data_IF_564449411638
#
_entry.id   IF_564449411638
#
_cell.length_a   1.000
_cell.length_b   1.000
_cell.length_c   1.000
_cell.angle_alpha   90.00
_cell.angle_beta   90.00
_cell.angle_gamma   90.00
#
_symmetry.space_group_name_H-M   'P 1'
#
loop_
_entity.id
_entity.type
_entity.pdbx_description
1 polymer ?
#
# COMPACT_ATOMS: atom_id res chain seq x y z
N UNK A 1 -13.66 19.56 11.51
CA UNK A 1 -14.73 19.00 12.47
C UNK A 1 -13.82 18.54 13.83
N UNK A 2 -12.71 18.78 14.73
CA UNK A 2 -11.73 18.14 14.82
C UNK A 2 -11.99 18.13 16.78
N UNK A 3 -12.86 18.90 17.26
CA UNK A 3 -12.69 19.64 18.75
C UNK A 3 -14.26 18.96 19.76
N UNK A 4 -14.17 17.64 19.74
CA UNK A 4 -14.83 16.98 20.61
C UNK A 4 -14.86 15.28 20.84
N UNK A 5 -13.15 14.71 20.83
CA UNK A 5 -13.00 14.22 21.22
C UNK A 5 -12.85 13.63 22.62
N UNK A 6 -13.36 12.48 23.86
CA UNK A 6 -13.46 12.44 24.88
C UNK A 6 -12.48 13.10 25.50
N UNK A 7 -11.99 13.77 26.70
CA UNK A 7 -10.33 13.56 27.12
C UNK A 7 -9.40 12.27 27.70
N UNK A 8 -10.83 11.09 27.70
CA UNK A 8 -9.95 9.91 27.69
C UNK A 8 -10.17 9.34 27.11
N UNK A 9 -10.68 8.18 26.00
CA UNK A 9 -11.14 7.42 24.94
C UNK A 9 -10.36 6.07 25.80
N UNK A 10 -10.46 5.23 26.01
CA UNK A 10 -10.58 3.44 26.16
C UNK A 10 -10.42 2.78 24.83
N UNK A 11 -9.37 1.62 24.65
CA UNK A 11 -9.59 0.70 23.77
C UNK A 11 -11.49 0.13 23.86
N UNK A 12 -11.90 -0.35 25.30
CA UNK A 12 -13.37 -0.62 25.31
C UNK A 12 -14.24 0.23 24.66
N UNK A 13 -14.12 1.74 24.58
CA UNK A 13 -15.01 2.31 23.93
C UNK A 13 -15.29 2.13 22.55
N UNK A 14 -14.01 1.06 21.94
CA UNK A 14 -14.21 1.01 20.41
C UNK A 14 -15.40 0.03 20.09
N UNK A 15 -16.67 0.37 19.19
CA UNK A 15 -16.88 -0.74 18.61
C UNK A 15 -16.48 -0.82 17.21
N UNK A 16 -16.53 -2.53 16.80
CA UNK A 16 -15.72 -3.14 15.59
C UNK A 16 -16.97 -3.05 14.54
N UNK A 17 -16.25 -2.51 13.27
CA UNK A 17 -17.47 -2.33 11.76
C UNK A 17 -16.49 -3.57 11.39
N UNK A 18 -15.82 -3.19 10.60
CA UNK A 18 -14.66 -4.33 9.30
C UNK A 18 -13.32 -4.54 10.10
N UNK A 19 -13.44 -5.97 9.58
CA UNK A 19 -11.79 -6.31 9.76
C UNK A 19 -10.86 -5.85 8.62
N UNK A 20 -9.79 -5.33 8.55
CA UNK A 20 -9.57 -4.54 7.38
C UNK A 20 -7.80 -6.08 7.02
N UNK A 21 -7.08 -6.57 8.08
CA UNK A 21 -6.33 -6.80 7.55
C UNK A 21 -6.02 -7.62 9.01
N UNK A 22 -5.49 -8.66 8.40
CA UNK A 22 -5.46 -9.85 9.39
C UNK A 22 -3.38 -10.42 9.39
N UNK A 23 -2.49 -10.68 10.31
CA UNK A 23 -1.52 -10.51 9.83
C UNK A 23 -1.04 -11.52 11.77
N UNK A 24 -0.03 -12.39 10.74
CA UNK A 24 0.20 -13.25 12.26
C UNK A 24 1.00 -12.46 13.66
N UNK A 25 0.98 -11.42 13.29
CA UNK A 25 2.01 -10.24 14.63
C UNK A 25 0.45 -9.65 14.98
N UNK A 26 -0.68 -9.05 13.78
CA UNK A 26 -1.49 -8.29 14.84
C UNK A 26 -3.11 -8.16 13.48
N UNK A 27 -3.83 -7.87 13.90
CA UNK A 27 -5.13 -7.54 13.13
C UNK A 27 -5.67 -6.60 12.91
N UNK A 28 -6.23 -5.41 11.91
CA UNK A 28 -5.66 -3.86 12.07
C UNK A 28 -8.06 -4.06 11.97
N UNK A 29 -8.29 -3.69 12.49
CA UNK A 29 -10.06 -3.43 12.84
C UNK A 29 -10.29 -1.72 12.12
N UNK A 30 -11.37 -1.76 11.90
CA UNK A 30 -12.13 -0.24 11.56
C UNK A 30 -13.30 0.17 12.19
N UNK A 31 -13.65 1.10 13.18
CA UNK A 31 -14.60 0.92 13.78
C UNK A 31 -15.12 2.15 14.27
N UNK A 32 -16.15 2.68 15.36
CA UNK A 32 -16.12 3.70 15.61
C UNK A 32 -16.25 3.72 17.02
N UNK A 33 -16.22 5.14 17.29
CA UNK A 33 -16.26 5.16 19.26
C UNK A 33 -17.90 5.18 19.83
N UNK A 34 -17.99 4.05 20.55
CA UNK A 34 -19.02 3.97 21.63
C UNK A 34 -19.90 4.98 21.62
N UNK A 35 -21.05 5.52 21.01
CA UNK A 35 -22.21 6.65 21.06
C UNK A 35 -21.97 7.47 20.32
N UNK A 36 -20.81 7.66 19.42
CA UNK A 36 -20.40 8.66 18.50
C UNK A 36 -20.11 7.85 16.92
N UNK A 37 -20.92 7.57 16.37
CA UNK A 37 -20.47 6.84 15.06
C UNK A 37 -19.44 7.39 14.01
N UNK A 38 -19.72 8.69 14.50
CA UNK A 38 -19.30 9.91 13.58
C UNK A 38 -17.85 9.96 13.26
N UNK A 39 -17.12 9.28 14.61
CA UNK A 39 -15.80 9.59 15.02
C UNK A 39 -15.15 7.96 14.65
N UNK A 40 -14.94 8.07 13.34
CA UNK A 40 -14.32 6.89 12.97
C UNK A 40 -12.88 6.66 13.37
N UNK A 41 -12.38 5.28 14.04
CA UNK A 41 -11.21 4.58 14.62
C UNK A 41 -10.86 3.29 14.11
N UNK A 42 -9.14 3.18 14.25
CA UNK A 42 -8.42 2.40 13.88
C UNK A 42 -8.26 2.04 15.00
N UNK A 43 -8.46 0.39 15.29
CA UNK A 43 -7.86 -0.45 16.05
C UNK A 43 -6.50 -1.28 15.18
N UNK A 44 -5.10 -1.30 16.18
CA UNK A 44 -4.52 -2.86 15.76
C UNK A 44 -4.52 -3.60 16.91
N UNK A 45 -5.68 -4.61 17.18
CA UNK A 45 -5.61 -5.76 18.01
C UNK A 45 -4.72 -6.29 17.92
N UNK A 46 -4.05 -6.72 19.60
CA UNK A 46 -2.78 -7.71 19.20
C UNK A 46 -3.61 -8.95 20.70
N UNK A 47 -4.83 -8.77 20.63
CA UNK A 47 -5.75 -10.23 21.59
C UNK A 47 -5.08 -11.43 21.20
N UNK A 48 -5.43 -11.83 19.53
CA UNK A 48 -5.98 -12.93 18.75
C UNK A 48 -4.12 -13.47 18.43
N UNK A 49 -2.70 -13.04 18.79
CA UNK A 49 -1.72 -13.45 18.19
C UNK A 49 -1.59 -14.59 19.11
N UNK A 50 -0.81 -15.30 18.10
CA UNK A 50 -0.30 -16.61 18.61
C UNK A 50 0.45 -16.48 19.80
N UNK A 51 0.63 -17.61 21.06
CA UNK A 51 1.34 -16.94 22.40
C UNK A 51 2.83 -17.01 21.94
N UNK A 52 3.44 -17.30 20.75
CA UNK A 52 5.07 -18.03 20.75
C UNK A 52 5.36 -15.99 19.74
N UNK A 53 4.01 -15.53 18.97
CA UNK A 53 4.32 -14.23 18.77
C UNK A 53 4.24 -13.08 19.61
N UNK A 54 3.37 -13.55 20.80
CA UNK A 54 3.16 -12.44 21.62
C UNK A 54 3.87 -11.29 22.10
N UNK A 55 4.91 -11.89 22.52
CA UNK A 55 6.26 -10.86 22.97
C UNK A 55 7.16 -9.72 22.37
N UNK A 56 6.95 -10.64 21.20
CA UNK A 56 7.60 -9.02 19.52
C UNK A 56 6.39 -8.75 19.53
N UNK A 57 5.23 -9.19 19.21
CA UNK A 57 3.67 -8.15 18.89
C UNK A 57 3.72 -7.17 19.86
N UNK A 58 4.07 -7.31 20.76
CA UNK A 58 4.07 -6.23 22.62
C UNK A 58 5.38 -5.46 22.10
N UNK A 59 6.30 -6.33 21.93
CA UNK A 59 7.64 -4.73 21.57
C UNK A 59 7.51 -4.10 20.29
N UNK A 60 6.81 -5.04 19.09
CA UNK A 60 6.68 -3.83 18.15
C UNK A 60 5.41 -3.17 18.61
N UNK A 61 4.62 -3.11 19.01
CA UNK A 61 3.61 -2.32 19.87
C UNK A 61 3.52 -1.30 20.32
N UNK A 62 4.72 -1.58 21.20
CA UNK A 62 4.91 -0.59 22.51
C UNK A 62 5.93 0.91 21.63
N UNK A 63 6.62 -0.04 20.58
CA UNK A 63 7.54 1.07 19.69
C UNK A 63 6.66 1.62 19.15
N UNK A 64 5.93 1.13 18.29
CA UNK A 64 4.97 1.87 17.34
C UNK A 64 3.84 3.18 18.20
N UNK A 65 3.70 2.57 19.37
CA UNK A 65 2.82 3.76 19.90
C UNK A 65 3.52 4.97 20.83
N UNK A 66 4.97 4.25 20.99
CA UNK A 66 5.82 5.30 21.48
C UNK A 66 6.33 6.16 20.57
N UNK A 67 6.23 6.04 19.24
CA UNK A 67 6.41 6.70 17.30
C UNK A 67 5.77 7.86 17.84
N UNK A 68 4.23 7.29 18.07
CA UNK A 68 2.90 7.95 17.44
C UNK A 68 2.54 9.40 18.68
N UNK A 69 3.07 8.10 19.56
CA UNK A 69 3.09 8.99 21.03
C UNK A 69 4.05 10.18 20.92
N UNK A 70 4.92 10.26 20.23
CA UNK A 70 6.41 11.09 20.07
C UNK A 70 5.96 12.19 19.02
N UNK A 71 4.77 11.68 18.11
CA UNK A 71 4.34 12.60 16.54
C UNK A 71 3.11 13.67 17.14
N UNK A 72 2.30 13.07 18.51
CA UNK A 72 1.00 14.18 18.60
C UNK A 72 0.88 15.19 18.55
N UNK A 73 0.02 15.56 17.65
CA UNK A 73 0.03 17.10 17.58
C UNK A 73 0.70 17.63 16.66
N UNK A 74 1.52 17.43 15.57
CA UNK A 74 1.79 17.19 14.24
C UNK A 74 0.78 17.43 13.29
N UNK A 75 0.14 18.43 12.42
CA UNK A 75 -1.09 18.19 11.49
C UNK A 75 -0.56 17.34 10.60
N UNK A 76 -1.43 16.25 9.74
CA UNK A 76 -1.17 15.36 9.45
C UNK A 76 -0.20 13.97 9.72
N UNK A 77 -0.69 13.70 11.11
CA UNK A 77 -0.15 12.92 11.64
C UNK A 77 -1.27 11.83 12.63
N UNK A 78 -1.20 10.29 12.58
CA UNK A 78 -1.93 9.90 13.55
C UNK A 78 -2.49 10.37 14.80
N UNK A 79 -3.28 10.83 14.86
CA UNK A 79 -3.60 10.63 16.38
C UNK A 79 -4.07 9.86 17.54
N UNK A 80 -3.14 8.90 18.53
CA UNK A 80 -2.85 8.42 19.62
C UNK A 80 -4.10 8.57 20.40
N UNK A 81 -5.50 7.49 20.86
CA UNK A 81 -6.09 7.55 21.69
C UNK A 81 -5.65 6.68 22.83
N UNK A 82 -5.29 5.74 22.69
CA UNK A 82 -4.59 4.49 23.63
C UNK A 82 -4.40 3.29 23.07
N UNK A 83 -3.17 3.01 23.64
CA UNK A 83 -2.45 2.03 23.76
C UNK A 83 -1.99 1.11 24.85
N UNK A 84 -2.63 0.03 24.85
CA UNK A 84 -2.19 -1.30 26.06
C UNK A 84 -1.21 -2.62 25.42
N UNK A 85 -2.05 -3.65 26.21
CA UNK A 85 -1.41 -4.94 25.81
C UNK A 85 -2.84 -5.48 24.84
N UNK A 86 -3.90 -4.99 24.59
CA UNK A 86 -4.63 -5.43 23.59
C UNK A 86 -4.37 -4.88 22.25
N UNK A 87 -4.05 -3.57 22.41
CA UNK A 87 -3.46 -2.91 21.01
C UNK A 87 -3.71 -1.21 21.39
N UNK A 88 -3.73 -1.00 19.98
CA UNK A 88 -3.21 0.46 19.31
C UNK A 88 -4.25 1.29 18.82
N UNK A 89 -4.99 2.03 19.60
CA UNK A 89 -6.36 3.08 18.70
C UNK A 89 -6.05 4.28 18.87
N UNK A 90 -6.21 4.09 17.27
CA UNK A 90 -6.16 5.66 17.12
C UNK A 90 -6.82 6.43 16.11
N UNK A 91 -7.14 7.61 15.40
CA UNK A 91 -8.14 8.01 14.84
C UNK A 91 -8.06 7.51 13.73
N UNK A 92 -9.04 7.43 12.91
CA UNK A 92 -9.02 7.10 11.07
C UNK A 92 -8.81 7.86 10.10
N UNK A 93 -7.94 7.92 9.34
CA UNK A 93 -7.69 8.68 8.21
C UNK A 93 -8.51 8.44 6.88
N UNK A 94 -8.98 9.38 6.76
CA UNK A 94 -10.58 9.55 5.46
C UNK A 94 -9.26 10.29 4.34
N UNK A 95 -8.23 9.79 4.16
CA UNK A 95 -7.18 10.50 3.18
C UNK A 95 -7.33 9.31 2.18
N UNK A 96 -7.18 9.84 1.01
CA UNK A 96 -6.94 8.99 -0.13
C UNK A 96 -5.50 8.49 -0.41
N UNK A 97 -5.26 7.24 -0.86
CA UNK A 97 -3.90 6.77 -0.97
C UNK A 97 -4.03 7.11 -2.03
N UNK A 98 -1.93 7.72 -2.44
CA UNK A 98 -1.83 8.14 -3.67
C UNK A 98 -1.61 7.87 -5.01
N UNK A 99 -2.01 6.36 -5.17
CA UNK A 99 -1.67 6.07 -6.44
C UNK A 99 -3.51 6.57 -7.17
N UNK A 100 -4.02 6.71 -6.11
CA UNK A 100 -5.10 6.97 -6.80
C UNK A 100 -5.39 8.77 -6.39
N UNK A 101 -4.95 9.49 -5.73
CA UNK A 101 -5.04 11.20 -5.69
C UNK A 101 -4.08 11.43 -6.36
N UNK A 102 -2.79 11.05 -7.12
CA UNK A 102 -2.45 11.38 -7.73
C UNK A 102 -1.18 12.92 -7.85
N UNK A 103 -1.10 13.41 -6.58
CA UNK A 103 -1.37 14.75 -6.42
C UNK A 103 -0.44 15.53 -7.02
N UNK A 104 -0.89 16.72 -7.71
CA UNK A 104 -0.06 17.59 -8.75
C UNK A 104 0.46 19.00 -7.98
N UNK A 105 -0.24 18.81 -7.12
CA UNK A 105 -0.27 20.56 -6.60
C UNK A 105 0.58 20.72 -5.40
N UNK A 106 1.77 21.53 -5.52
CA UNK A 106 2.93 22.09 -4.78
C UNK A 106 2.21 22.11 -2.61
N UNK A 107 1.09 22.59 -2.35
CA UNK A 107 0.23 22.18 -1.21
C UNK A 107 0.84 21.11 -0.56
N UNK A 108 0.45 20.21 -1.22
CA UNK A 108 0.58 18.68 -0.65
C UNK A 108 1.96 18.32 -0.28
N UNK A 109 3.16 18.67 -1.00
CA UNK A 109 4.56 18.31 -0.93
C UNK A 109 5.31 19.71 -0.44
N UNK A 110 4.05 20.32 -0.10
CA UNK A 110 5.25 21.59 1.25
C UNK A 110 4.95 20.49 2.41
N UNK A 111 3.34 20.50 2.42
CA UNK A 111 3.06 19.70 4.13
C UNK A 111 3.73 18.37 4.12
N UNK A 112 4.00 17.49 3.18
CA UNK A 112 4.65 16.44 3.26
C UNK A 112 6.36 16.71 3.76
N UNK A 113 6.85 17.70 3.21
CA UNK A 113 7.85 17.75 3.44
C UNK A 113 7.87 19.06 4.67
N UNK A 114 6.98 19.31 5.47
CA UNK A 114 6.59 19.98 6.86
C UNK A 114 6.54 18.72 7.61
N UNK A 115 5.70 17.62 7.71
CA UNK A 115 5.43 17.00 8.57
C UNK A 115 7.19 16.22 8.36
N UNK A 116 7.89 15.78 7.77
CA UNK A 116 8.71 14.66 7.60
C UNK A 116 10.14 15.94 8.60
N UNK A 117 10.30 17.38 8.41
CA UNK A 117 10.89 18.30 9.09
C UNK A 117 10.42 18.45 11.04
N UNK A 118 9.41 18.12 11.22
CA UNK A 118 8.35 17.94 12.21
C UNK A 118 8.97 17.15 13.04
N UNK A 119 9.03 15.91 12.31
CA UNK A 119 8.90 14.04 12.96
C UNK A 119 10.52 14.18 12.99
N UNK A 120 11.45 14.93 12.75
CA UNK A 120 12.65 14.99 12.46
C UNK A 120 13.28 15.54 13.63
N UNK A 121 13.01 16.89 13.95
CA UNK A 121 12.64 17.88 15.34
C UNK A 121 12.30 16.72 16.35
N UNK A 122 11.55 16.16 16.32
CA UNK A 122 10.98 15.22 17.88
C UNK A 122 11.94 13.99 17.47
N UNK A 123 13.17 13.93 16.71
CA UNK A 123 13.29 12.63 16.59
C UNK A 123 12.77 11.48 16.10
N UNK A 124 12.10 11.41 15.56
CA UNK A 124 11.61 10.20 14.89
C UNK A 124 11.41 10.28 13.48
N UNK A 125 11.95 9.25 13.15
CA UNK A 125 11.98 8.92 11.45
C UNK A 125 11.36 7.63 11.25
N UNK A 126 10.56 7.68 10.08
CA UNK A 126 9.32 6.80 9.37
C UNK A 126 9.91 5.41 9.03
N UNK A 127 10.95 5.84 7.98
CA UNK A 127 11.49 4.39 7.96
C UNK A 127 10.85 3.44 6.71
N UNK A 128 9.53 3.29 6.73
CA UNK A 128 8.93 2.86 5.30
C UNK A 128 8.38 3.59 4.48
N UNK A 129 8.66 5.04 3.70
CA UNK A 129 8.21 6.06 3.21
C UNK A 129 8.23 5.36 1.69
N UNK A 130 9.16 4.44 1.55
CA UNK A 130 9.43 4.06 0.20
C UNK A 130 7.81 3.56 -0.34
N UNK A 131 7.16 3.10 0.32
CA UNK A 131 5.64 2.78 0.33
C UNK A 131 4.68 3.68 -0.09
N UNK A 132 4.46 4.38 -1.42
CA UNK A 132 3.42 5.20 -1.55
C UNK A 132 2.23 5.56 -0.84
N UNK A 133 1.77 4.01 -0.32
CA UNK A 133 0.64 3.71 0.26
C UNK A 133 0.58 4.73 1.47
N UNK A 134 1.67 4.49 2.17
CA UNK A 134 1.89 4.92 3.29
C UNK A 134 1.67 6.95 3.78
N UNK A 135 1.33 7.40 2.31
CA UNK A 135 1.06 9.05 2.38
C UNK A 135 -0.63 8.58 1.73
N UNK A 136 -1.47 9.35 2.29
CA UNK A 136 -2.55 9.89 2.28
C UNK A 136 -2.58 11.34 1.37
N UNK A 137 -3.52 11.81 0.49
CA UNK A 137 -4.29 13.24 0.72
C UNK A 137 -5.30 12.92 0.99
N UNK A 138 -5.74 13.89 2.07
CA UNK A 138 -6.60 14.51 2.73
C UNK A 138 -7.64 14.81 1.92
N UNK A 139 -9.52 14.83 2.12
CA UNK A 139 -9.97 15.54 1.23
C UNK A 139 -9.65 17.25 1.06
N UNK A 140 -9.12 17.89 1.75
CA UNK A 140 -8.60 19.39 1.83
C UNK A 140 -7.43 19.47 0.82
N UNK A 141 -6.43 18.14 0.41
CA UNK A 141 -5.61 18.32 -0.16
C UNK A 141 -4.33 18.18 -0.16
N UNK A 142 -4.32 17.87 1.62
CA UNK A 142 -3.20 18.39 2.53
C UNK A 142 -2.64 16.87 2.53
N UNK A 143 -1.41 16.97 3.11
CA UNK A 143 -0.34 15.66 2.95
C UNK A 143 -0.72 14.70 4.03
N UNK A 144 -1.48 13.33 4.80
CA UNK A 144 -1.44 12.97 5.90
C UNK A 144 -0.41 11.61 5.55
N UNK A 145 0.23 11.11 6.71
CA UNK A 145 1.31 9.95 7.15
C UNK A 145 0.89 8.76 7.85
N UNK A 146 0.51 7.85 7.26
CA UNK A 146 0.10 6.26 8.53
C UNK A 146 1.05 5.54 8.33
N UNK A 147 0.71 4.62 8.85
CA UNK A 147 1.52 3.13 9.68
C UNK A 147 2.72 3.70 9.72
N UNK A 148 3.14 3.80 11.16
CA UNK A 148 3.89 3.84 12.32
C UNK A 148 4.91 3.11 12.53
N UNK A 149 4.06 1.32 12.80
CA UNK A 149 4.84 0.53 12.49
C UNK A 149 6.25 0.24 12.52
N UNK A 150 7.41 1.09 11.49
CA UNK A 150 8.68 0.83 11.23
C UNK A 150 9.13 2.31 11.86
N UNK A 151 8.13 2.68 12.56
CA UNK A 151 9.03 3.97 12.91
C UNK A 151 10.00 3.99 13.96
N UNK A 152 10.48 4.92 14.09
CA UNK A 152 11.93 4.62 15.04
C UNK A 152 11.87 6.14 15.93
N UNK A 153 11.88 6.65 17.39
CA UNK A 153 12.32 7.45 18.13
C UNK A 153 13.89 7.61 18.69
N UNK A 154 14.26 8.14 17.91
CA UNK A 154 15.93 8.67 18.45
C UNK A 154 16.06 9.48 20.04
N UNK A 155 16.79 9.35 20.83
CA UNK A 155 17.18 10.41 21.98
C UNK A 155 18.26 11.21 21.11
N UNK A 156 19.15 10.83 20.53
CA UNK A 156 20.29 11.44 20.02
C UNK A 156 20.51 11.43 18.79
N UNK A 157 20.81 12.43 17.96
CA UNK A 157 21.03 12.93 15.98
C UNK A 157 22.07 12.04 15.59
N UNK A 158 22.08 10.72 16.17
CA UNK A 158 23.83 9.67 15.70
C UNK A 158 23.43 10.20 14.25
N UNK A 159 24.25 9.05 13.71
CA UNK A 159 24.94 9.31 12.33
C UNK A 159 23.45 8.24 11.49
N UNK A 160 23.36 7.40 12.39
CA UNK A 160 21.90 6.65 11.98
C UNK A 160 20.70 7.15 11.80
N UNK A 161 20.32 8.04 12.77
CA UNK A 161 19.16 8.90 12.77
C UNK A 161 19.31 9.65 11.29
N UNK A 162 20.31 10.38 11.12
CA UNK A 162 20.94 10.83 9.87
C UNK A 162 20.46 10.65 8.35
N UNK A 163 20.83 9.38 8.34
CA UNK A 163 20.84 8.23 7.32
C UNK A 163 19.41 7.52 7.36
N UNK A 164 18.57 7.26 8.54
CA UNK A 164 17.27 7.08 8.39
C UNK A 164 16.30 8.25 7.87
N UNK A 165 16.50 9.55 8.32
CA UNK A 165 15.95 10.82 8.08
C UNK A 165 16.11 11.32 6.67
N UNK A 166 17.23 11.05 6.29
CA UNK A 166 17.51 11.13 4.52
C UNK A 166 16.81 9.91 3.69
N UNK A 167 16.80 9.15 3.95
CA UNK A 167 16.17 7.76 3.25
C UNK A 167 14.60 8.84 2.97
N UNK A 168 13.94 8.68 4.39
CA UNK A 168 12.57 9.51 4.48
C UNK A 168 12.09 10.66 3.13
N UNK A 169 13.37 11.57 3.87
CA UNK A 169 13.00 13.02 2.37
C UNK A 169 13.48 12.17 1.40
N UNK A 170 14.68 11.19 0.77
CA UNK A 170 14.37 10.82 -0.49
C UNK A 170 13.56 10.03 -1.12
N UNK A 171 12.37 9.20 -0.35
CA UNK A 171 11.27 8.47 -0.50
C UNK A 171 10.30 9.91 -0.71
N UNK A 172 10.21 10.82 -0.49
CA UNK A 172 9.47 12.26 -0.51
C UNK A 172 9.66 12.36 -1.87
N UNK A 173 11.48 13.23 -2.53
CA UNK A 173 11.66 13.02 -3.87
C UNK A 173 11.51 12.15 -4.66
N UNK A 174 11.51 10.61 -4.71
CA UNK A 174 11.41 10.00 -5.63
C UNK A 174 9.70 10.01 -5.51
N UNK A 175 8.84 9.82 -4.93
CA UNK A 175 7.78 10.16 -5.08
C UNK A 175 7.23 11.31 -5.58
N UNK A 176 7.80 12.92 -5.56
CA UNK A 176 7.75 13.79 -6.07
C UNK A 176 8.05 13.76 -7.83
N UNK A 177 9.14 12.90 -7.76
CA UNK A 177 9.43 12.77 -9.35
C UNK A 177 8.15 11.76 -10.05
N UNK A 178 7.98 11.21 -9.34
CA UNK A 178 6.05 10.16 -9.94
C UNK A 178 5.33 10.77 -10.36
N UNK A 179 5.07 11.39 -9.20
CA UNK A 179 3.72 12.02 -9.28
C UNK A 179 3.30 13.49 -9.84
N UNK A 180 4.06 14.81 -9.93
CA UNK A 180 4.57 15.85 -10.19
C UNK A 180 6.04 16.05 -10.63
N UNK A 181 6.37 15.71 -11.38
CA UNK A 181 8.17 16.22 -12.17
C UNK A 181 8.26 17.55 -12.90
N UNK A 182 7.13 18.74 -12.72
CA UNK A 182 7.42 19.07 -12.78
C UNK A 182 7.44 20.35 -11.38
N UNK A 183 7.24 19.64 -10.49
CA UNK A 183 7.65 20.80 -9.43
C UNK A 183 8.82 20.42 -8.38
N UNK A 184 9.52 19.26 -9.29
CA UNK A 184 11.10 18.56 -8.94
C UNK A 184 11.90 19.90 -9.14
N UNK A 185 12.50 20.05 -7.70
CA UNK A 185 13.32 20.79 -7.72
C UNK A 185 15.01 20.19 -8.44
N UNK A 186 15.89 20.76 -8.58
CA UNK A 186 17.52 20.38 -8.80
C UNK A 186 18.15 19.77 -7.72
N UNK A 187 17.73 19.86 -6.73
CA UNK A 187 18.02 19.64 -5.27
C UNK A 187 17.36 18.22 -5.29
N UNK A 188 16.15 18.25 -5.15
CA UNK A 188 15.26 17.36 -5.17
C UNK A 188 15.63 15.83 -5.90
N UNK A 189 15.45 16.17 -7.19
CA UNK A 189 16.23 15.34 -8.26
C UNK A 189 17.61 15.16 -7.60
N UNK A 190 18.42 15.41 -7.31
CA UNK A 190 19.90 14.86 -6.98
C UNK A 190 19.88 14.01 -5.70
N UNK A 191 19.00 14.56 -4.69
CA UNK A 191 18.37 13.48 -3.98
C UNK A 191 18.21 12.48 -3.64
N UNK A 192 17.00 12.09 -4.80
CA UNK A 192 16.21 11.31 -5.30
C UNK A 192 17.18 10.33 -6.19
N UNK A 193 18.30 10.66 -6.63
CA UNK A 193 19.11 9.96 -7.49
C UNK A 193 20.11 9.30 -6.85
N UNK A 194 20.10 10.26 -5.01
CA UNK A 194 21.48 9.70 -4.62
C UNK A 194 20.85 8.81 -3.65
N UNK A 195 21.59 7.43 -3.70
CA UNK A 195 21.19 6.44 -2.53
C UNK A 195 22.37 6.47 -1.65
N UNK A 196 21.94 6.17 -0.16
CA UNK A 196 22.59 6.33 0.99
C UNK A 196 23.57 5.06 0.67
N UNK A 197 24.94 5.10 1.28
CA UNK A 197 25.73 4.04 1.59
C UNK A 197 25.39 3.36 1.91
N UNK A 198 24.74 2.82 3.34
CA UNK A 198 24.23 1.50 3.67
C UNK A 198 22.85 0.65 2.59
N UNK A 199 21.97 2.21 1.90
CA UNK A 199 21.44 0.37 1.01
C UNK A 199 22.44 0.22 -0.19
N UNK A 200 23.36 0.77 -0.34
CA UNK A 200 24.18 0.54 -1.67
C UNK A 200 25.16 -0.96 -0.87
N UNK A 201 25.52 -0.95 0.13
CA UNK A 201 26.02 -2.16 0.90
C UNK A 201 25.38 -3.26 1.10
N UNK A 202 23.68 -3.13 2.04
CA UNK A 202 23.04 -3.91 1.57
C UNK A 202 22.35 -5.05 0.60
N UNK A 203 22.75 -4.17 -0.45
CA UNK A 203 22.30 -4.42 -1.55
C UNK A 203 23.63 -5.76 -2.29
N UNK A 204 24.90 -5.15 -1.88
CA UNK A 204 26.06 -5.20 -2.32
C UNK A 204 26.61 -7.24 -1.57
N UNK A 205 26.38 -6.76 -0.13
CA UNK A 205 26.05 -7.87 0.99
C UNK A 205 25.75 -8.62 1.54
N UNK A 206 24.05 -7.50 1.82
CA UNK A 206 23.08 -8.05 2.90
C UNK A 206 22.33 -8.88 2.10
N UNK A 207 21.65 -8.32 0.70
CA UNK A 207 20.60 -9.48 0.55
C UNK A 207 21.80 -10.97 -0.41
N UNK A 208 22.48 -11.27 -0.87
CA UNK A 208 23.12 -12.37 -0.63
C UNK A 208 22.96 -13.29 0.29
N UNK A 209 23.37 -12.76 1.33
CA UNK A 209 23.13 -13.59 2.76
C UNK A 209 22.03 -13.68 3.39
N UNK A 210 21.55 -12.72 3.22
CA UNK A 210 19.81 -12.62 3.36
C UNK A 210 18.89 -13.77 2.57
N UNK A 211 19.39 -13.78 1.03
CA UNK A 211 19.17 -15.17 0.24
C UNK A 211 19.60 -16.15 0.58
N UNK A 212 20.92 -16.19 0.99
CA UNK A 212 21.85 -17.61 1.30
C UNK A 212 20.67 -17.74 2.69
N UNK A 213 20.86 -17.61 4.02
CA UNK A 213 20.10 -17.94 4.84
C UNK A 213 18.38 -18.26 4.79
N UNK A 214 18.06 -17.41 4.25
CA UNK A 214 16.38 -17.38 3.72
C UNK A 214 16.64 -19.05 2.73
N UNK A 215 17.07 -18.96 2.07
CA UNK A 215 17.27 -20.64 0.96
C UNK A 215 17.43 -21.71 1.92
N UNK A 216 18.33 -21.68 3.13
CA UNK A 216 18.96 -22.64 3.83
C UNK A 216 18.41 -22.68 5.18
N UNK A 217 17.68 -22.22 5.63
CA UNK A 217 17.27 -22.47 7.06
C UNK A 217 15.67 -22.40 7.58
N UNK A 218 14.67 -21.82 6.26
CA UNK A 218 13.95 -21.53 6.75
C UNK A 218 12.71 -21.78 5.13
N UNK A 219 12.06 -22.67 4.97
CA UNK A 219 10.79 -23.14 4.29
C UNK A 219 10.02 -22.18 4.17
N UNK A 220 10.15 -20.90 4.46
CA UNK A 220 9.35 -19.49 4.42
C UNK A 220 8.85 -19.27 3.32
N UNK A 221 7.25 -20.06 3.25
CA UNK A 221 6.59 -19.55 2.21
C UNK A 221 6.18 -17.83 2.20
N UNK A 222 6.92 -16.97 1.57
CA UNK A 222 6.07 -15.54 0.90
C UNK A 222 7.38 -15.34 0.39
N UNK A 223 6.40 -14.71 -0.68
CA UNK A 223 6.63 -13.74 -1.87
C UNK A 223 7.73 -13.49 -2.83
N UNK A 224 8.86 -14.29 -2.61
CA UNK A 224 9.95 -13.91 -3.18
C UNK A 224 10.36 -14.42 -4.42
N UNK A 225 9.20 -15.82 -4.90
CA UNK A 225 9.15 -16.18 -6.34
C UNK A 225 8.18 -15.27 -7.22
N UNK A 226 7.67 -14.59 -6.29
CA UNK A 226 6.52 -13.82 -7.37
C UNK A 226 7.32 -12.64 -8.27
N UNK A 227 8.14 -12.62 -8.20
CA UNK A 227 9.11 -11.34 -9.01
C UNK A 227 9.71 -11.66 -9.91
N UNK A 228 10.04 -12.98 -9.93
CA UNK A 228 10.59 -13.62 -10.87
C UNK A 228 9.40 -14.13 -12.04
N UNK A 229 8.73 -15.48 -11.43
CA UNK A 229 7.36 -15.43 -12.00
C UNK A 229 6.43 -14.77 -12.56
N UNK A 230 6.79 -13.03 -11.90
CA UNK A 230 5.82 -12.16 -12.78
C UNK A 230 6.75 -11.29 -14.09
N UNK A 231 7.75 -11.27 -14.11
CA UNK A 231 8.66 -10.75 -15.06
C UNK A 231 9.07 -12.15 -16.26
N UNK A 232 9.60 -13.36 -15.92
CA UNK A 232 9.16 -14.31 -16.82
C UNK A 232 7.40 -14.36 -17.14
N UNK A 233 6.73 -14.30 -16.45
CA UNK A 233 5.38 -14.52 -17.55
C UNK A 233 5.02 -13.41 -18.28
N UNK A 234 5.05 -12.33 -17.92
CA UNK A 234 5.04 -10.92 -18.58
C UNK A 234 5.64 -10.87 -19.99
N UNK A 235 6.96 -10.67 -19.95
CA UNK A 235 7.73 -11.30 -21.12
C UNK A 235 7.12 -12.59 -21.68
N UNK A 236 7.18 -13.34 -21.69
CA UNK A 236 6.13 -14.71 -22.29
C UNK A 236 4.85 -14.38 -22.93
N UNK A 237 3.81 -13.77 -22.02
CA UNK A 237 2.77 -12.98 -22.61
C UNK A 237 3.07 -12.04 -23.47
N UNK A 238 3.46 -11.27 -23.65
CA UNK A 238 4.48 -9.84 -24.41
C UNK A 238 4.68 -10.47 -25.52
N UNK A 239 5.40 -11.54 -25.67
CA UNK A 239 5.89 -12.36 -26.66
C UNK A 239 4.85 -13.12 -27.43
N UNK A 240 3.97 -13.63 -26.93
CA UNK A 240 2.61 -14.72 -27.31
C UNK A 240 1.83 -14.04 -27.96
N UNK A 241 1.32 -12.59 -27.38
CA UNK A 241 0.43 -11.88 -27.70
C UNK A 241 0.49 -10.62 -27.77
N UNK A 242 1.39 -10.31 -28.46
CA UNK A 242 2.11 -8.90 -28.94
C UNK A 242 2.01 -8.75 -30.39
N UNK A 243 1.78 -10.33 -30.66
CA UNK A 243 1.49 -10.40 -32.29
C UNK A 243 0.20 -10.86 -33.09
N UNK A 244 -0.31 -11.14 -31.82
CA UNK A 244 -1.27 -12.22 -32.13
C UNK A 244 -2.55 -10.95 -32.26
N UNK A 245 -3.10 -11.83 -34.06
CA UNK A 245 -4.73 -11.06 -34.46
C UNK A 245 -5.57 -10.50 -34.13
N UNK A 246 -6.03 -11.65 -32.96
CA UNK A 246 -6.98 -11.48 -32.00
C UNK A 246 -7.17 -11.10 -30.86
N UNK A 247 -5.67 -10.34 -30.95
CA UNK A 247 -6.02 -9.56 -29.46
C UNK A 247 -5.22 -8.25 -29.45
N UNK A 248 -6.44 -7.46 -28.55
CA UNK A 248 -5.70 -5.62 -28.93
C UNK A 248 -5.31 -5.32 -27.51
N UNK A 249 -4.88 -5.88 -26.37
CA UNK A 249 -4.21 -5.53 -25.23
C UNK A 249 -4.31 -6.83 -24.42
N UNK A 250 -3.51 -6.27 -23.63
CA UNK A 250 -3.21 -7.27 -22.01
C UNK A 250 -2.71 -6.46 -21.48
N UNK A 251 -2.86 -6.92 -20.09
CA UNK A 251 -2.80 -6.49 -18.27
C UNK A 251 -2.35 -7.25 -17.27
N UNK A 252 -1.09 -8.05 -17.31
CA UNK A 252 -0.93 -8.78 -16.01
C UNK A 252 -0.13 -8.07 -14.47
N UNK A 253 -1.65 -8.50 -13.80
CA UNK A 253 -1.27 -7.92 -12.65
C UNK A 253 -1.43 -8.66 -11.15
N UNK A 254 -0.89 -8.41 -10.41
CA UNK A 254 -0.51 -9.30 -8.94
C UNK A 254 -1.95 -9.14 -8.26
N UNK A 255 -2.29 -10.47 -7.73
CA UNK A 255 -3.83 -10.70 -6.73
C UNK A 255 -3.48 -11.17 -5.80
N UNK A 256 -4.01 -11.18 -4.18
CA UNK A 256 -4.09 -11.67 -2.91
C UNK A 256 -4.68 -12.77 -3.46
N UNK A 257 -4.29 -14.20 -2.61
CA UNK A 257 -4.66 -15.30 -2.47
C UNK A 257 -4.94 -15.58 -1.25
N UNK A 258 -6.43 -16.05 -1.13
CA UNK A 258 -7.17 -16.65 0.32
C UNK A 258 -5.71 -17.76 0.98
N UNK A 259 -5.32 -16.82 2.49
CA UNK A 259 -4.29 -17.61 2.93
C UNK A 259 -3.38 -16.85 3.22
N UNK A 260 -2.07 -17.54 2.26
CA UNK A 260 -0.49 -16.24 1.96
C UNK A 260 -0.39 -16.78 0.83
N UNK A 261 0.20 -15.42 0.06
CA UNK A 261 0.86 -15.37 -0.96
C UNK A 261 0.26 -14.27 -2.36
N UNK A 262 0.90 -14.17 -3.33
CA UNK A 262 0.33 -13.40 -4.47
C UNK A 262 0.20 -14.21 -5.45
N UNK A 263 -0.91 -13.66 -6.55
CA UNK A 263 -1.38 -14.58 -7.46
C UNK A 263 -1.20 -13.56 -9.18
N UNK A 264 -0.90 -14.43 -9.78
CA UNK A 264 -1.04 -13.39 -11.02
C UNK A 264 -2.18 -13.36 -12.24
N UNK A 265 -2.73 -12.63 -12.03
CA UNK A 265 -4.37 -12.06 -13.11
C UNK A 265 -4.09 -11.33 -14.20
N UNK A 266 -4.20 -11.83 -15.24
CA UNK A 266 -4.25 -11.24 -16.62
C UNK A 266 -5.45 -10.94 -17.15
N UNK A 267 -5.36 -10.12 -17.53
CA UNK A 267 -6.68 -9.62 -18.66
C UNK A 267 -6.33 -8.77 -19.64
N UNK A 268 -6.99 -9.56 -21.19
CA UNK A 268 -7.23 -9.73 -22.12
C UNK A 268 -8.13 -9.55 -22.65
N UNK A 269 -7.92 -8.53 -23.77
CA UNK A 269 -8.85 -7.53 -24.53
C UNK A 269 -8.69 -8.49 -25.99
N UNK A 270 -10.02 -8.78 -26.15
CA UNK A 270 -10.32 -9.75 -26.94
C UNK A 270 -12.01 -10.27 -26.83
N UNK A 271 -12.57 -10.86 -28.28
CA UNK A 271 -13.61 -11.51 -28.35
C UNK A 271 -13.47 -12.63 -28.51
N UNK A 272 -12.24 -13.55 -28.24
CA UNK A 272 -12.32 -14.64 -27.58
C UNK A 272 -13.11 -14.99 -26.41
N UNK A 273 -13.46 -16.40 -26.48
CA UNK A 273 -13.81 -16.91 -25.08
C UNK A 273 -12.54 -17.19 -24.50
N UNK A 274 -12.92 -17.06 -22.47
CA UNK A 274 -11.71 -17.52 -21.67
C UNK A 274 -10.51 -18.90 -21.93
N UNK A 275 -11.89 -20.01 -22.69
CA UNK A 275 -10.69 -21.10 -22.96
C UNK A 275 -9.88 -21.21 -23.94
N UNK A 276 -10.38 -20.63 -24.87
CA UNK A 276 -9.49 -20.30 -26.55
C UNK A 276 -8.79 -19.25 -25.73
N UNK A 277 -8.77 -18.30 -25.19
CA UNK A 277 -7.72 -17.48 -24.86
C UNK A 277 -6.26 -17.82 -23.99
N UNK A 278 -7.06 -19.14 -22.88
CA UNK A 278 -6.05 -19.91 -22.37
C UNK A 278 -5.19 -20.79 -23.32
N UNK A 279 -5.61 -21.02 -23.77
CA UNK A 279 -4.77 -21.83 -25.03
C UNK A 279 -3.49 -21.38 -25.84
N UNK A 280 -3.48 -19.94 -25.87
CA UNK A 280 -2.61 -19.31 -26.94
C UNK A 280 -1.40 -18.93 -25.39
N UNK A 281 -1.65 -19.43 -24.29
CA UNK A 281 -0.81 -18.98 -22.83
C UNK A 281 0.42 -19.31 -22.91
N UNK A 282 1.58 -19.16 -22.94
CA UNK A 282 2.82 -20.00 -22.43
C UNK A 282 3.09 -20.19 -21.36
N UNK A 283 3.99 -20.92 -20.99
CA UNK A 283 4.13 -21.38 -19.51
C UNK A 283 5.42 -20.35 -18.54
N UNK A 284 5.24 -19.84 -17.74
CA UNK A 284 4.31 -20.13 -16.49
C UNK A 284 2.93 -19.51 -16.69
N UNK A 285 1.88 -20.16 -16.42
CA UNK A 285 0.62 -19.18 -16.82
C UNK A 285 0.15 -18.72 -15.69
N UNK A 286 -0.55 -17.75 -15.82
CA UNK A 286 -1.00 -16.81 -15.21
C UNK A 286 -2.47 -17.81 -14.18
N UNK A 287 -2.42 -16.84 -12.70
CA UNK A 287 -3.49 -17.87 -12.47
C UNK A 287 -4.72 -17.49 -12.25
N UNK A 288 -5.10 -16.53 -13.16
CA UNK A 288 -6.67 -16.17 -13.08
C UNK A 288 -6.87 -15.10 -14.64
N UNK A 289 -7.73 -16.01 -15.64
CA UNK A 289 -7.57 -15.18 -16.69
C UNK A 289 -8.80 -14.41 -17.20
N UNK A 290 -8.70 -13.50 -17.48
CA UNK A 290 -10.36 -12.65 -17.94
C UNK A 290 -9.92 -12.02 -19.07
N UNK A 291 -10.72 -12.61 -19.93
CA UNK A 291 -10.83 -11.76 -21.30
C UNK A 291 -12.25 -10.62 -21.22
N UNK A 292 -12.30 -9.93 -21.81
CA UNK A 292 -13.27 -8.70 -22.18
C UNK A 292 -13.11 -8.09 -23.44
N UNK A 293 -14.14 -7.41 -24.24
CA UNK A 293 -14.08 -7.19 -25.53
C UNK A 293 -13.54 -5.30 -25.68
N UNK A 294 -13.19 -5.11 -24.56
CA UNK A 294 -12.49 -3.90 -24.35
C UNK A 294 -11.94 -3.71 -23.18
N UNK A 295 -10.91 -2.86 -23.14
CA UNK A 295 -10.50 -2.74 -21.83
C UNK A 295 -10.16 -1.24 -21.49
N UNK A 296 -10.14 -0.70 -20.00
CA UNK A 296 -9.95 0.66 -19.78
C UNK A 296 -9.19 1.46 -20.56
N UNK A 297 -9.01 2.61 -20.84
CA UNK A 297 -7.90 3.56 -21.42
C UNK A 297 -8.18 4.64 -21.19
N UNK A 298 -7.27 5.69 -20.78
CA UNK A 298 -7.35 6.84 -20.86
C UNK A 298 -7.54 7.95 -22.25
N UNK A 299 -7.49 9.05 -22.45
CA UNK A 299 -7.90 9.42 -23.41
C UNK A 299 -6.31 9.55 -24.39
N UNK A 300 -5.49 9.11 -23.79
CA UNK A 300 -4.26 8.89 -24.66
C UNK A 300 -3.96 7.50 -25.09
N UNK A 301 -4.96 6.79 -25.20
CA UNK A 301 -5.34 5.06 -25.55
C UNK A 301 -4.58 3.96 -24.55
N UNK A 302 -3.66 4.95 -23.57
CA UNK A 302 -3.18 3.92 -22.78
C UNK A 302 -4.04 3.06 -21.92
N UNK A 303 -3.28 1.79 -21.58
CA UNK A 303 -3.99 0.99 -20.74
C UNK A 303 -4.21 1.49 -19.00
N UNK A 304 -5.74 2.06 -18.47
CA UNK A 304 -5.77 2.16 -17.53
C UNK A 304 -5.82 1.04 -16.21
N UNK A 305 -4.40 0.39 -15.89
CA UNK A 305 -3.83 -0.49 -15.30
C UNK A 305 -3.80 -0.23 -14.07
N UNK A 306 -4.22 0.65 -13.07
CA UNK A 306 -4.75 1.35 -12.36
C UNK A 306 -5.67 0.58 -11.93
N UNK A 307 -7.01 1.07 -13.00
CA UNK A 307 -8.15 0.66 -12.36
C UNK A 307 -8.31 -0.59 -12.72
N UNK A 308 -7.90 -1.53 -13.69
CA UNK A 308 -7.37 -3.14 -13.44
C UNK A 308 -7.00 -3.58 -12.31
N UNK A 309 -6.03 -2.64 -11.72
CA UNK A 309 -5.38 -3.19 -10.14
C UNK A 309 -6.37 -3.83 -9.00
N UNK A 310 -7.07 -2.24 -9.20
CA UNK A 310 -8.27 -2.01 -8.27
C UNK A 310 -9.37 -3.52 -8.22
N UNK A 311 -10.00 -3.70 -9.29
CA UNK A 311 -10.45 -5.04 -9.61
C UNK A 311 -9.81 -6.23 -9.25
N UNK A 312 -8.13 -6.49 -9.87
CA UNK A 312 -7.29 -7.67 -9.09
C UNK A 312 -7.70 -7.86 -7.57
N UNK A 313 -7.12 -6.57 -6.79
CA UNK A 313 -7.04 -6.54 -5.52
C UNK A 313 -8.62 -6.38 -4.79
N UNK A 314 -9.86 -6.80 -5.56
CA UNK A 314 -11.23 -6.39 -4.71
C UNK A 314 -11.55 -5.70 -4.14
N UNK A 315 -10.96 -4.38 -4.84
CA UNK A 315 -11.35 -2.70 -4.05
C UNK A 315 -12.67 -2.36 -4.93
N UNK A 316 -13.03 -2.70 -4.82
CA UNK A 316 -14.80 -2.44 -5.55
C UNK A 316 -15.43 -0.82 -5.11
N UNK A 317 -15.06 -0.59 -3.64
CA UNK A 317 -15.59 0.42 -3.32
C UNK A 317 -14.97 2.06 -4.27
N UNK A 318 -13.33 1.76 -4.05
CA UNK A 318 -11.95 2.40 -4.09
C UNK A 318 -12.43 2.72 -5.65
N UNK A 319 -12.91 1.43 -6.50
CA UNK A 319 -13.30 1.51 -8.10
C UNK A 319 -14.69 2.52 -8.35
N UNK A 320 -15.49 2.11 -7.47
CA UNK A 320 -16.84 3.36 -7.75
C UNK A 320 -16.46 4.57 -7.27
N UNK A 321 -15.47 4.79 -6.11
CA UNK A 321 -15.39 6.37 -6.22
C UNK A 321 -15.09 6.62 -7.27
N UNK A 322 -13.55 5.86 -8.51
CA UNK A 322 -12.78 6.74 -9.04
C UNK A 322 -13.82 6.55 -10.56
N UNK A 323 -14.98 6.00 -10.63
CA UNK A 323 -15.83 5.49 -11.50
C UNK A 323 -16.99 7.14 -11.43
N UNK A 324 -17.06 7.80 -10.65
CA UNK A 324 -17.81 8.56 -10.68
C UNK A 324 -17.25 10.06 -11.74
N UNK A 325 -16.12 10.05 -11.71
CA UNK A 325 -15.82 11.54 -12.23
C UNK A 325 -15.80 10.91 -13.93
N UNK A 326 -15.77 9.70 -14.50
CA UNK A 326 -15.54 9.34 -15.47
C UNK A 326 -16.48 8.25 -16.06
N UNK A 327 -17.87 8.82 -16.75
CA UNK A 327 -18.73 8.02 -16.79
C UNK A 327 -18.53 7.01 -17.76
N UNK A 328 -17.79 7.65 -18.79
CA UNK A 328 -17.46 6.73 -19.88
C UNK A 328 -17.08 5.36 -19.46
N UNK A 329 -15.51 5.55 -18.86
CA UNK A 329 -15.47 4.20 -18.23
C UNK A 329 -15.63 3.39 -17.16
N UNK A 330 -17.42 4.05 -17.11
CA UNK A 330 -17.70 3.05 -15.92
C UNK A 330 -18.50 1.60 -17.12
N UNK A 331 -18.97 1.78 -18.01
CA UNK A 331 -19.69 1.05 -18.97
C UNK A 331 -18.91 0.34 -19.32
N UNK A 332 -17.37 0.52 -19.63
CA UNK A 332 -16.53 -0.75 -19.65
C UNK A 332 -16.03 -1.69 -18.77
N UNK A 333 -15.93 -0.78 -17.44
CA UNK A 333 -16.04 -0.86 -16.27
C UNK A 333 -16.33 -2.34 -15.44
N UNK A 334 -18.11 -1.59 -15.70
CA UNK A 334 -19.16 -2.49 -14.92
C UNK A 334 -19.25 -4.11 -15.63
N UNK A 335 -18.75 -4.72 -16.29
CA UNK A 335 -18.79 -5.80 -16.61
C UNK A 335 -17.73 -6.30 -16.51
N UNK A 336 -16.56 -5.64 -16.43
CA UNK A 336 -15.14 -6.21 -15.72
C UNK A 336 -15.53 -6.87 -14.55
N UNK A 337 -15.92 -5.75 -13.60
CA UNK A 337 -16.50 -5.96 -12.15
C UNK A 337 -16.92 -6.93 -12.17
N UNK A 338 -18.37 -6.90 -12.54
CA UNK A 338 -19.45 -7.90 -12.51
C UNK A 338 -18.48 -9.42 -12.63
N UNK A 339 -17.82 -9.43 -13.23
CA UNK A 339 -17.18 -10.67 -14.12
C UNK A 339 -15.58 -11.67 -13.60
N UNK A 340 -15.40 -10.70 -12.58
CA UNK A 340 -14.26 -10.54 -11.95
C UNK A 340 -14.32 -11.92 -11.15
N UNK A 341 -12.69 -12.80 -11.44
CA UNK A 341 -12.79 -13.86 -11.07
C UNK A 341 -12.06 -14.25 -9.52
N UNK A 342 -11.58 -13.03 -9.09
CA UNK A 342 -10.89 -12.98 -7.49
C UNK A 342 -12.21 -13.16 -6.46
N UNK A 343 -13.07 -13.22 -6.63
CA UNK A 343 -14.40 -13.91 -5.89
C UNK A 343 -14.37 -14.71 -5.09
N UNK A 344 -14.01 -14.94 -3.56
CA UNK A 344 -14.21 -15.58 -2.86
C UNK A 344 -15.29 -16.75 -2.55
N UNK A 345 -16.37 -16.18 -2.96
CA UNK A 345 -17.58 -16.52 -2.79
C UNK A 345 -18.23 -17.52 -3.44
N UNK A 346 -17.60 -17.90 -4.66
CA UNK A 346 -18.22 -18.91 -5.54
C UNK A 346 -17.60 -20.33 -5.93
N UNK A 347 -16.55 -20.83 -4.42
CA UNK A 347 -16.64 -22.17 -4.56
C UNK A 347 -17.45 -22.92 -2.81
N UNK A 348 -18.80 -22.46 -2.52
CA UNK A 348 -19.03 -23.24 -1.69
C UNK A 348 -20.02 -24.46 -2.87
#
# INVERSE_FOLDING_TARGET
>A
MSDKLPSSVSIKDFEPDTVLKRDVFSETIMGHLRGQPEVRLALRNLADVPWYGRRLSQWLARREARALSAVQGIPGTPRLLAADRRGILRVWSDGTPLHLARPSKPAFYHDARRILRDMRRRGVTHNDLAKPQNWLMAPDGRAELIDFQLASVHKRKSCSFRIKGYEDLRHLARMKQRYAPHLLTAKEAHIAATRSVPSRIWRASGKRLYNFVTRRLMNWKDGEGFGLRFEETRDAIAATLGDHESISGHALLAYPLTGSGVGLYLFVETTLNPKEAAVLLPEPRPDLIQTAPALPRDHDGTLRQDLLSLIATNRTDELDAALKDEPGLATILRPLVAARLNLTDRHL
#
